data_IF_935838135691
#
_entry.id   IF_935838135691
#
_cell.length_a   1.000
_cell.length_b   1.000
_cell.length_c   1.000
_cell.angle_alpha   90.00
_cell.angle_beta   90.00
_cell.angle_gamma   90.00
#
_symmetry.space_group_name_H-M   'P 1'
#
loop_
_entity.id
_entity.type
_entity.pdbx_description
1 polymer ?
#
# COMPACT_ATOMS: atom_id res chain seq x y z
N UNK A 1 19.83 14.70 2.21
CA UNK A 1 19.05 13.38 2.64
C UNK A 1 17.93 13.23 1.68
N UNK A 2 18.63 12.40 0.51
CA UNK A 2 17.68 11.14 -0.28
C UNK A 2 16.56 10.44 0.45
N UNK A 3 15.40 11.15 0.58
CA UNK A 3 14.33 10.37 1.45
C UNK A 3 13.91 9.11 0.26
N UNK A 4 14.02 7.88 0.34
CA UNK A 4 13.42 6.84 -0.84
C UNK A 4 11.88 7.12 -0.72
N UNK A 5 11.53 7.89 -1.89
CA UNK A 5 10.26 7.54 -2.37
C UNK A 5 9.87 6.22 -2.48
N UNK A 6 8.97 5.41 -1.83
CA UNK A 6 8.26 4.40 -2.83
C UNK A 6 7.79 5.01 -3.74
N UNK A 7 7.67 5.55 -4.93
CA UNK A 7 6.77 6.10 -5.67
C UNK A 7 6.33 4.65 -6.59
N UNK A 8 5.37 4.28 -6.01
CA UNK A 8 4.55 3.19 -6.47
C UNK A 8 3.63 3.37 -7.32
N UNK A 9 4.51 3.69 -9.24
CA UNK A 9 3.31 3.64 -10.09
C UNK A 9 2.69 2.58 -10.34
N UNK A 10 1.89 2.34 -10.30
CA UNK A 10 0.84 1.39 -9.84
C UNK A 10 1.26 0.58 -11.67
N UNK A 11 2.09 -0.03 -11.85
CA UNK A 11 2.19 -1.35 -13.05
C UNK A 11 1.17 -1.57 -12.76
N UNK A 12 0.09 -1.92 -14.06
CA UNK A 12 -0.96 -2.45 -14.00
C UNK A 12 -1.20 -4.26 -14.20
N UNK A 13 -0.22 -4.52 -13.83
CA UNK A 13 0.70 -6.14 -13.84
C UNK A 13 1.61 -6.42 -12.84
N UNK A 14 0.55 -6.38 -11.68
CA UNK A 14 0.96 -6.53 -10.40
C UNK A 14 0.50 -8.09 -9.93
N UNK A 15 0.63 -9.14 -9.56
CA UNK A 15 0.04 -10.42 -9.18
C UNK A 15 0.18 -10.56 -7.63
N UNK A 16 1.00 -9.51 -6.59
CA UNK A 16 0.92 -10.07 -5.38
C UNK A 16 1.38 -8.17 -4.67
N UNK A 17 0.53 -7.91 -3.55
CA UNK A 17 0.96 -6.65 -2.88
C UNK A 17 1.65 -6.63 -1.19
N UNK A 18 2.88 -6.77 -1.04
CA UNK A 18 3.31 -7.24 0.08
C UNK A 18 3.29 -5.19 1.10
N UNK A 19 2.51 -5.07 2.08
CA UNK A 19 2.55 -4.14 3.05
C UNK A 19 2.76 -3.93 4.06
N UNK A 20 4.30 -3.48 4.56
CA UNK A 20 4.30 -3.09 6.02
C UNK A 20 3.40 -1.83 6.66
N UNK A 21 2.74 -1.71 7.42
CA UNK A 21 2.28 -0.54 8.19
C UNK A 21 2.49 -0.71 9.63
N UNK A 22 3.46 0.95 9.77
CA UNK A 22 4.12 1.00 11.66
C UNK A 22 3.04 1.81 11.94
N UNK A 23 3.25 1.66 13.60
CA UNK A 23 2.37 2.37 14.35
C UNK A 23 2.29 4.11 14.31
N UNK A 24 2.02 4.52 13.19
CA UNK A 24 1.99 5.59 13.32
C UNK A 24 0.84 6.20 11.90
N UNK A 25 0.63 7.50 12.56
CA UNK A 25 -0.53 8.31 11.86
C UNK A 25 0.05 9.65 10.77
N UNK A 26 0.25 9.23 9.54
CA UNK A 26 1.00 10.56 8.32
C UNK A 26 -0.52 10.72 7.66
N UNK A 27 -0.75 11.73 7.59
CA UNK A 27 -1.93 12.47 6.90
C UNK A 27 -2.32 14.01 6.58
N UNK A 28 -1.02 14.66 6.53
CA UNK A 28 -0.81 15.95 5.64
C UNK A 28 -1.51 15.87 4.61
N UNK A 29 -2.44 17.20 4.77
CA UNK A 29 -2.89 18.09 3.32
C UNK A 29 -1.67 17.69 2.31
N UNK A 30 -2.14 17.60 1.24
CA UNK A 30 -1.23 16.93 -0.20
C UNK A 30 -0.17 16.58 -0.30
N UNK A 31 -0.37 15.49 0.80
CA UNK A 31 0.64 14.45 0.80
C UNK A 31 0.03 13.42 -0.05
N UNK A 32 1.23 12.23 -0.77
CA UNK A 32 -0.32 11.22 -1.52
C UNK A 32 -0.22 10.65 -0.45
N UNK A 33 -1.06 9.27 -0.90
CA UNK A 33 -1.60 8.56 -0.07
C UNK A 33 -0.84 6.98 -0.70
N UNK A 34 -0.79 5.92 0.06
CA UNK A 34 -0.45 4.24 -0.55
C UNK A 34 -0.89 4.28 -1.90
N UNK A 35 -2.06 4.47 -2.46
CA UNK A 35 -2.57 4.57 -3.71
C UNK A 35 -3.63 5.63 -3.78
N UNK A 36 -3.00 6.42 -5.11
CA UNK A 36 -3.53 7.47 -5.39
C UNK A 36 -3.58 7.44 -6.83
N UNK A 37 -4.31 8.54 -7.63
CA UNK A 37 -4.29 9.32 -8.51
C UNK A 37 -4.73 7.99 -10.02
N UNK A 38 -5.75 7.25 -9.21
CA UNK A 38 -7.04 6.84 -10.06
C UNK A 38 -7.70 7.65 -10.29
N UNK A 39 -8.61 7.53 -11.69
CA UNK A 39 -9.54 8.18 -12.34
C UNK A 39 -10.72 7.57 -11.95
N UNK A 40 -12.06 8.57 -11.54
CA UNK A 40 -13.29 8.17 -11.10
C UNK A 40 -13.76 7.18 -11.33
N UNK A 41 -13.63 6.75 -12.93
CA UNK A 41 -13.82 5.68 -13.41
C UNK A 41 -13.68 4.48 -13.38
N UNK A 42 -12.53 4.56 -12.68
CA UNK A 42 -11.41 2.99 -12.66
C UNK A 42 -11.78 1.94 -11.66
N UNK A 43 -12.10 0.82 -12.11
CA UNK A 43 -12.58 0.22 -10.89
C UNK A 43 -12.00 -0.10 -9.94
N UNK A 44 -12.31 -0.81 -8.54
CA UNK A 44 -11.62 -1.07 -7.94
C UNK A 44 -10.54 -2.63 -8.15
N UNK A 45 -9.33 -2.87 -7.86
CA UNK A 45 -8.53 -3.84 -8.09
C UNK A 45 -8.89 -4.80 -7.13
N UNK A 46 -9.48 -6.01 -6.82
CA UNK A 46 -9.20 -6.89 -6.01
C UNK A 46 -8.48 -7.93 -5.45
N UNK A 47 -8.53 -7.50 -4.02
CA UNK A 47 -7.50 -8.52 -3.56
C UNK A 47 -7.57 -9.80 -2.66
N UNK A 48 -7.01 -10.51 -2.36
CA UNK A 48 -7.12 -11.69 -1.48
C UNK A 48 -5.97 -11.46 -0.84
N UNK A 49 -6.25 -11.32 0.51
CA UNK A 49 -5.20 -11.78 2.08
C UNK A 49 -5.16 -12.79 1.69
N UNK A 50 -3.88 -13.11 1.99
CA UNK A 50 -2.77 -14.48 2.17
C UNK A 50 -2.84 -14.57 2.96
N UNK A 51 -1.90 -13.53 4.27
CA UNK A 51 -0.93 -13.70 5.34
C UNK A 51 -0.68 -12.21 6.38
N UNK A 52 -0.80 -12.19 7.50
CA UNK A 52 -0.86 -11.13 8.39
C UNK A 52 0.11 -11.63 9.33
N UNK A 53 1.30 -10.03 9.51
CA UNK A 53 2.30 -10.64 10.67
C UNK A 53 2.09 -8.87 11.39
N UNK A 54 1.88 -9.34 13.17
CA UNK A 54 2.20 -8.55 13.59
C UNK A 54 3.55 -8.55 14.41
N UNK A 55 4.26 -7.30 14.32
CA UNK A 55 5.92 -7.21 15.21
C UNK A 55 5.40 -6.48 16.13
N UNK A 56 6.53 -6.70 17.77
CA UNK A 56 6.68 -5.96 18.81
C UNK A 56 5.48 -5.03 19.01
N UNK A 57 6.57 -3.51 17.77
CA UNK A 57 6.54 -2.42 18.00
C UNK A 57 5.46 -2.03 17.17
N UNK A 58 4.45 -2.97 17.04
CA UNK A 58 2.81 -2.44 16.81
C UNK A 58 3.07 -2.30 15.39
N UNK A 59 3.92 -2.88 14.43
CA UNK A 59 3.95 -2.63 12.84
C UNK A 59 2.88 -4.49 12.28
N UNK A 60 2.65 -3.87 11.21
CA UNK A 60 2.17 -4.78 10.58
C UNK A 60 2.09 -5.23 9.76
N UNK A 61 2.52 -6.53 8.94
CA UNK A 61 2.35 -6.50 7.63
C UNK A 61 1.55 -7.22 7.12
N UNK A 62 1.30 -6.99 5.96
CA UNK A 62 0.13 -7.78 4.95
C UNK A 62 0.70 -7.94 3.76
N UNK A 63 0.42 -9.42 3.32
CA UNK A 63 0.06 -10.03 1.74
C UNK A 63 -0.72 -10.32 1.25
N UNK A 64 -1.20 -9.56 0.02
CA UNK A 64 -2.52 -9.66 -0.56
C UNK A 64 -1.78 -10.54 -2.28
N UNK A 65 -3.07 -11.06 -2.69
CA UNK A 65 -2.58 -11.55 -3.98
C UNK A 65 -3.91 -10.33 -5.00
N UNK A 66 -3.62 -10.29 -6.14
CA UNK A 66 -4.68 -9.79 -7.12
C UNK A 66 -5.19 -10.98 -7.84
N UNK A 67 -6.81 -10.42 -7.59
CA UNK A 67 -7.55 -11.11 -8.27
C UNK A 67 -7.74 -11.01 -9.83
#
# INVERSE_FOLDING_TARGET
MNKPYIIVHMMTSVDEISILIGAGVYGRTGQPSFFDNRTESSRPIALQLKDVESYEDGAVWLRYLVK
#
